data_IF_299106854302
#
_entry.id   IF_299106854302
#
_cell.length_a   1.000
_cell.length_b   1.000
_cell.length_c   1.000
_cell.angle_alpha   90.00
_cell.angle_beta   90.00
_cell.angle_gamma   90.00
#
_symmetry.space_group_name_H-M   'P 1'
#
loop_
_entity.id
_entity.type
_entity.pdbx_description
1 polymer ?
#
# COMPACT_ATOMS: atom_id res chain seq x y z
N UNK A 1 2.25 -18.49 -19.90
CA UNK A 1 2.87 -17.29 -18.93
C UNK A 1 2.88 -18.44 -17.79
N UNK A 2 4.04 -18.00 -17.22
CA UNK A 2 4.39 -18.57 -15.73
C UNK A 2 3.53 -18.01 -14.94
N UNK A 3 2.92 -19.25 -14.25
CA UNK A 3 1.41 -18.97 -13.00
C UNK A 3 2.50 -19.67 -11.80
N UNK A 4 2.86 -19.10 -10.91
CA UNK A 4 2.95 -19.25 -9.00
C UNK A 4 1.75 -19.57 -8.39
N UNK A 5 1.61 -20.77 -7.38
CA UNK A 5 0.86 -20.90 -6.99
C UNK A 5 0.07 -19.83 -6.06
N UNK A 6 1.25 -18.29 -5.57
CA UNK A 6 0.51 -17.64 -5.04
C UNK A 6 0.02 -16.48 -6.05
N UNK A 7 0.11 -16.43 -7.38
CA UNK A 7 0.49 -15.32 -8.76
C UNK A 7 -1.56 -14.92 -8.54
N UNK A 8 -2.50 -15.46 -8.49
CA UNK A 8 -3.95 -15.30 -7.99
C UNK A 8 -4.36 -14.26 -6.60
N UNK A 9 -3.20 -14.93 -5.40
CA UNK A 9 -3.02 -13.92 -4.28
C UNK A 9 -2.50 -12.65 -4.43
N UNK A 10 -0.90 -12.84 -5.17
CA UNK A 10 -0.80 -11.46 -5.18
C UNK A 10 -1.30 -10.53 -5.99
N UNK A 11 -2.11 -10.86 -7.29
CA UNK A 11 -2.24 -9.77 -8.10
C UNK A 11 -3.84 -9.67 -8.16
N UNK A 12 -4.48 -10.16 -6.86
CA UNK A 12 -5.73 -9.84 -6.77
C UNK A 12 -5.38 -8.07 -5.72
N UNK A 13 -6.56 -7.11 -6.41
CA UNK A 13 -6.11 -5.59 -6.07
C UNK A 13 -6.99 -5.32 -4.22
N UNK A 14 -5.99 -4.96 -3.88
CA UNK A 14 -6.20 -4.01 -2.44
C UNK A 14 -7.72 -3.60 -2.38
N UNK A 15 -7.77 -2.94 -3.54
CA UNK A 15 -9.12 -2.19 -3.70
C UNK A 15 -10.49 -2.56 -3.43
N UNK A 16 -10.20 -4.14 -4.13
CA UNK A 16 -11.15 -5.27 -4.01
C UNK A 16 -11.93 -5.43 -2.39
N UNK A 17 -10.43 -5.61 -1.69
CA UNK A 17 -11.01 -5.89 -0.24
C UNK A 17 -11.46 -4.58 0.56
N UNK A 18 -10.66 -3.23 -0.29
CA UNK A 18 -11.34 -2.39 0.33
C UNK A 18 -13.37 -2.24 0.32
N UNK A 19 -13.44 -2.15 -1.43
CA UNK A 19 -14.45 -2.10 -1.87
C UNK A 19 -15.68 -3.21 -1.40
N UNK A 20 -15.13 -4.16 -1.13
CA UNK A 20 -15.88 -5.48 -0.59
C UNK A 20 -16.55 -5.21 1.03
N UNK A 21 -15.26 -4.71 1.62
CA UNK A 21 -15.56 -4.58 2.73
C UNK A 21 -16.73 -3.50 3.58
N UNK A 22 -16.55 -2.25 2.54
CA UNK A 22 -17.27 -1.23 3.00
C UNK A 22 -19.17 -1.15 2.15
N UNK A 23 -18.68 -2.49 1.11
CA UNK A 23 -20.05 -2.34 0.88
C UNK A 23 -20.90 -3.82 1.48
N UNK A 24 -20.03 -4.07 2.81
CA UNK A 24 -21.03 -5.32 3.49
C UNK A 24 -21.52 -4.24 4.83
N UNK A 25 -20.98 -3.04 4.48
CA UNK A 25 -21.73 -2.06 5.46
C UNK A 25 -22.79 -1.16 4.83
N UNK A 26 -23.43 -1.38 3.74
CA UNK A 26 -24.51 -0.90 2.98
C UNK A 26 -26.09 -0.98 4.04
N UNK A 27 -26.84 -0.08 3.70
CA UNK A 27 -27.79 0.04 4.76
C UNK A 27 -27.71 -0.04 6.25
N UNK A 28 -26.64 0.51 6.57
CA UNK A 28 -26.24 0.49 8.07
C UNK A 28 -26.67 2.16 8.26
N UNK A 29 -27.37 2.80 8.98
CA UNK A 29 -27.88 4.27 9.96
C UNK A 29 -26.56 5.38 9.67
N UNK A 30 -27.11 6.01 9.43
CA UNK A 30 -26.37 7.57 9.59
C UNK A 30 -26.66 8.45 10.77
N UNK A 31 -27.13 7.50 11.56
CA UNK A 31 -27.17 8.64 13.03
C UNK A 31 -25.90 8.60 13.82
N UNK A 32 -25.89 9.24 14.63
CA UNK A 32 -24.73 9.19 15.79
C UNK A 32 -24.61 7.97 16.47
N UNK A 33 -25.07 7.15 16.67
CA UNK A 33 -25.25 5.65 17.19
C UNK A 33 -24.09 4.89 16.34
N UNK A 34 -24.40 4.92 15.03
CA UNK A 34 -23.22 4.40 14.24
C UNK A 34 -21.76 5.01 13.84
N UNK A 35 -21.71 6.39 15.13
CA UNK A 35 -20.16 6.07 14.62
C UNK A 35 -19.15 5.26 15.54
N UNK A 36 -19.58 4.59 16.65
CA UNK A 36 -18.45 3.78 17.12
C UNK A 36 -18.53 2.49 15.82
N UNK A 37 -19.40 2.02 15.27
CA UNK A 37 -19.36 1.14 14.30
C UNK A 37 -18.39 1.78 12.49
N UNK A 38 -18.51 2.83 12.92
CA UNK A 38 -17.82 3.51 11.56
C UNK A 38 -16.36 3.15 12.08
N UNK A 39 -15.82 3.81 13.46
CA UNK A 39 -14.36 3.71 13.69
C UNK A 39 -14.17 2.15 14.14
N UNK A 40 -14.84 1.44 14.26
CA UNK A 40 -14.61 -0.03 13.82
C UNK A 40 -14.25 -0.55 12.66
N UNK A 41 -15.56 0.01 12.24
CA UNK A 41 -15.14 -0.97 10.65
C UNK A 41 -13.76 0.08 9.40
N UNK A 42 -13.37 0.94 9.92
CA UNK A 42 -12.68 2.22 9.56
C UNK A 42 -11.32 1.11 9.65
N UNK A 43 -11.14 1.04 10.91
CA UNK A 43 -9.58 0.93 11.71
C UNK A 43 -9.59 -1.02 11.52
N UNK A 44 -10.78 -2.06 11.51
CA UNK A 44 -10.81 -2.74 10.86
C UNK A 44 -10.40 -3.63 9.42
N UNK A 45 -11.15 -2.48 8.35
CA UNK A 45 -10.41 -2.38 7.24
C UNK A 45 -8.85 -2.45 7.03
N UNK A 46 -8.63 -1.02 7.73
CA UNK A 46 -7.08 -0.80 8.01
C UNK A 46 -6.37 -1.77 8.15
N UNK A 47 -6.83 -2.92 9.40
CA UNK A 47 -5.48 -3.40 9.60
C UNK A 47 -5.84 -5.22 8.45
N UNK A 48 -6.99 -4.92 8.29
CA UNK A 48 -6.78 -6.32 7.22
C UNK A 48 -6.25 -5.74 5.75
N UNK A 49 -6.51 -4.68 5.25
CA UNK A 49 -5.48 -4.20 3.84
C UNK A 49 -3.88 -4.04 4.18
N UNK A 50 -3.53 -4.06 5.28
CA UNK A 50 -2.44 -3.85 5.93
C UNK A 50 -1.54 -5.50 6.45
N UNK A 51 -2.54 -6.17 6.80
CA UNK A 51 -1.74 -7.48 6.89
C UNK A 51 -2.23 -8.39 5.42
N UNK A 52 -2.87 -8.35 4.72
CA UNK A 52 -2.96 -8.72 3.37
C UNK A 52 -1.71 -8.37 2.51
N UNK A 53 -1.66 -7.16 2.83
CA UNK A 53 -0.36 -6.50 1.69
C UNK A 53 0.96 -7.12 2.63
N UNK A 54 1.20 -7.18 3.87
CA UNK A 54 2.21 -8.07 4.55
C UNK A 54 2.37 -9.46 4.07
N UNK A 55 0.92 -10.23 3.73
CA UNK A 55 1.11 -11.61 3.14
C UNK A 55 1.42 -11.58 1.72
N UNK A 56 0.68 -10.35 0.93
CA UNK A 56 1.73 -10.53 -0.41
C UNK A 56 3.37 -10.33 -0.77
N UNK A 57 3.59 -9.09 -0.27
CA UNK A 57 5.06 -9.06 -0.29
C UNK A 57 5.92 -10.26 0.21
N UNK A 58 5.47 -11.58 1.60
CA UNK A 58 5.87 -12.78 1.51
C UNK A 58 5.87 -13.16 0.45
N UNK A 59 4.98 -13.67 -0.40
CA UNK A 59 4.55 -14.22 -1.06
C UNK A 59 5.38 -13.85 -2.56
N UNK A 60 5.36 -12.70 -2.79
CA UNK A 60 6.65 -12.27 -3.80
C UNK A 60 8.10 -13.04 -3.80
N UNK A 61 8.45 -12.77 -2.02
CA UNK A 61 9.95 -13.01 -1.48
C UNK A 61 9.95 -14.63 -1.73
N UNK A 62 8.96 -15.10 -1.65
CA UNK A 62 8.72 -16.57 -1.62
C UNK A 62 8.50 -17.40 -3.54
N UNK A 63 8.09 -16.11 -4.34
CA UNK A 63 8.07 -16.60 -5.46
C UNK A 63 9.18 -16.46 -6.34
N UNK A 64 10.04 -15.21 -5.92
CA UNK A 64 11.57 -14.90 -6.23
C UNK A 64 12.33 -16.04 -5.89
N UNK A 65 12.31 -15.82 -4.40
CA UNK A 65 13.40 -17.27 -4.33
C UNK A 65 13.17 -18.75 -4.40
N UNK A 66 11.80 -19.08 -5.19
CA UNK A 66 11.56 -20.55 -5.90
C UNK A 66 12.27 -20.38 -7.07
N UNK A 67 12.24 -19.07 -7.87
CA UNK A 67 12.65 -19.07 -9.48
C UNK A 67 14.52 -18.47 -9.37
N UNK A 68 14.57 -17.72 -8.24
CA UNK A 68 16.22 -17.51 -9.05
C UNK A 68 16.99 -18.05 -7.41
N UNK A 69 17.96 -19.22 -7.88
CA UNK A 69 18.56 -19.58 -6.48
C UNK A 69 19.89 -18.74 -5.86
N UNK A 70 20.10 -17.79 -6.46
CA UNK A 70 20.92 -16.41 -5.95
C UNK A 70 20.21 -15.64 -5.02
N UNK A 71 19.11 -15.53 -5.62
CA UNK A 71 17.78 -14.58 -4.80
C UNK A 71 17.82 -15.00 -3.17
N UNK A 72 17.01 -16.61 -3.50
CA UNK A 72 16.96 -17.82 -2.61
C UNK A 72 18.55 -17.68 -1.25
N UNK A 73 19.19 -18.21 -1.74
CA UNK A 73 20.67 -17.84 -0.68
C UNK A 73 20.81 -16.47 -0.17
N UNK A 74 20.69 -15.68 -0.82
CA UNK A 74 20.91 -14.34 -0.44
C UNK A 74 19.45 -13.76 0.89
N UNK A 75 18.39 -14.08 0.58
CA UNK A 75 17.36 -13.97 1.21
C UNK A 75 17.60 -14.63 2.45
N UNK A 76 18.03 -15.75 2.94
CA UNK A 76 18.10 -16.51 3.69
C UNK A 76 18.98 -16.38 4.88
N UNK A 77 20.11 -15.92 4.28
CA UNK A 77 21.61 -15.85 5.10
C UNK A 77 21.57 -14.00 5.44
N UNK A 78 21.51 -12.98 4.25
CA UNK A 78 21.64 -11.80 4.38
C UNK A 78 20.22 -10.82 4.34
N UNK A 79 18.84 -11.35 4.31
CA UNK A 79 17.95 -10.29 4.16
C UNK A 79 16.72 -10.80 5.22
N UNK A 80 16.51 -10.09 6.05
CA UNK A 80 15.46 -10.06 6.68
C UNK A 80 14.37 -8.91 6.80
N UNK A 81 13.82 -8.95 6.19
CA UNK A 81 12.27 -8.47 6.11
C UNK A 81 11.08 -8.71 7.34
N UNK A 82 11.08 -9.74 8.01
CA UNK A 82 10.30 -9.64 9.54
C UNK A 82 8.97 -9.72 8.61
N UNK A 83 8.15 -8.83 9.39
CA UNK A 83 6.33 -9.12 8.75
C UNK A 83 6.26 -8.16 7.63
N UNK A 84 7.23 -7.58 6.99
CA UNK A 84 6.96 -6.87 5.42
C UNK A 84 5.97 -5.26 5.84
N UNK A 85 6.28 -5.39 7.00
CA UNK A 85 5.54 -3.93 7.48
C UNK A 85 5.86 -2.62 7.53
N UNK A 86 7.44 -2.23 7.89
CA UNK A 86 7.79 -1.39 7.78
C UNK A 86 8.74 -1.03 5.90
N UNK A 87 8.79 -0.05 6.28
CA UNK A 87 9.31 0.92 4.66
C UNK A 87 10.32 0.29 4.25
N UNK A 88 11.26 -0.04 5.08
CA UNK A 88 12.53 -0.87 5.13
C UNK A 88 12.41 -2.25 3.91
N UNK A 89 11.53 -2.67 4.43
CA UNK A 89 11.27 -3.93 4.04
C UNK A 89 10.40 -4.25 2.59
N UNK A 90 9.40 -3.21 2.73
CA UNK A 90 8.74 -3.02 1.40
C UNK A 90 9.70 -2.39 0.24
N UNK A 91 10.44 -1.56 0.31
CA UNK A 91 11.21 -1.20 -0.42
C UNK A 91 12.33 -2.08 -1.10
N UNK A 92 13.04 -3.06 0.09
CA UNK A 92 13.48 -3.82 0.26
C UNK A 92 12.85 -5.02 -1.50
N UNK A 93 12.39 -5.21 -0.59
CA UNK A 93 11.10 -6.29 -1.83
C UNK A 93 10.29 -5.32 -3.29
N UNK A 94 10.86 -4.01 -3.00
CA UNK A 94 10.58 -2.98 -4.55
C UNK A 94 11.56 -3.09 -5.19
N UNK A 95 12.84 -3.15 -4.53
CA UNK A 95 13.76 -3.54 -5.24
C UNK A 95 14.52 -5.04 -5.54
N UNK A 96 13.80 -5.66 -5.47
CA UNK A 96 14.06 -7.07 -5.63
C UNK A 96 13.38 -7.60 -6.61
N UNK A 97 12.39 -6.79 -6.66
CA UNK A 97 11.59 -7.33 -8.25
C UNK A 97 12.44 -6.43 -9.46
N UNK A 98 12.46 -5.56 -9.17
CA UNK A 98 13.25 -4.63 -10.13
C UNK A 98 14.60 -5.33 -10.30
N UNK A 99 15.19 -5.89 -9.81
CA UNK A 99 16.81 -6.59 -9.83
C UNK A 99 16.38 -8.01 -11.00
N UNK A 100 15.43 -8.90 -10.18
CA UNK A 100 14.42 -10.31 -10.39
C UNK A 100 13.95 -9.62 -12.34
N UNK A 101 13.64 -8.66 -12.49
CA UNK A 101 13.50 -8.31 -13.92
C UNK A 101 14.43 -7.60 -14.85
N UNK A 102 15.20 -7.17 -14.34
CA UNK A 102 16.63 -6.70 -15.19
C UNK A 102 17.38 -8.12 -15.12
N UNK A 103 17.52 -9.00 -14.54
CA UNK A 103 18.27 -9.99 -14.60
C UNK A 103 18.06 -10.60 -16.27
N UNK A 104 16.71 -10.35 -16.59
CA UNK A 104 15.70 -11.17 -17.90
C UNK A 104 16.10 -10.09 -18.97
N UNK A 105 15.54 -8.45 -18.60
CA UNK A 105 15.38 -7.29 -19.60
C UNK A 105 16.63 -6.70 -18.62
N UNK A 106 17.81 -6.23 -19.27
CA UNK A 106 18.65 -5.21 -18.27
C UNK A 106 18.39 -3.98 -19.01
N UNK A 107 17.28 -3.67 -20.12
CA UNK A 107 16.88 -1.86 -20.14
C UNK A 107 15.82 -1.81 -19.73
N UNK A 108 15.23 -2.27 -18.64
CA UNK A 108 14.29 -2.22 -17.78
C UNK A 108 14.29 -1.00 -16.91
N UNK A 109 13.44 0.05 -16.54
CA UNK A 109 13.72 1.12 -16.12
C UNK A 109 11.87 1.24 -15.11
N UNK A 110 11.64 1.34 -13.91
CA UNK A 110 10.73 1.58 -13.26
C UNK A 110 9.50 2.81 -13.73
N UNK A 111 9.88 3.99 -14.61
CA UNK A 111 9.39 4.54 -15.26
C UNK A 111 8.53 4.70 -15.79
N UNK A 112 9.26 3.14 -17.04
CA UNK A 112 7.83 2.64 -17.88
C UNK A 112 6.74 1.89 -17.26
N UNK A 113 6.82 1.72 -16.19
CA UNK A 113 5.47 1.40 -15.57
C UNK A 113 4.55 2.47 -15.12
N UNK A 114 5.43 3.49 -13.98
CA UNK A 114 4.83 4.62 -12.96
C UNK A 114 4.46 6.04 -13.63
N UNK A 115 3.92 5.82 -14.34
CA UNK A 115 3.79 7.52 -15.16
C UNK A 115 2.71 8.19 -14.51
N UNK A 116 2.20 9.07 -14.85
CA UNK A 116 1.46 9.88 -14.52
C UNK A 116 0.06 9.68 -14.50
N UNK A 117 -0.09 8.68 -15.69
CA UNK A 117 -1.76 8.08 -16.68
C UNK A 117 -1.78 6.89 -14.77
N UNK A 118 -0.88 5.97 -14.80
CA UNK A 118 -1.31 4.77 -14.08
C UNK A 118 -1.48 5.68 -12.60
N UNK A 119 -0.56 6.46 -12.12
CA UNK A 119 -1.36 7.44 -10.59
C UNK A 119 -2.79 7.56 -10.99
N UNK A 120 -3.13 8.63 -12.08
CA UNK A 120 -4.15 8.70 -12.36
C UNK A 120 -5.50 7.88 -12.10
N UNK A 121 -5.23 6.61 -12.97
CA UNK A 121 -6.38 5.58 -13.07
C UNK A 121 -6.46 4.90 -11.15
N UNK A 122 -5.51 4.79 -10.95
CA UNK A 122 -5.31 4.65 -9.44
C UNK A 122 -6.21 5.40 -8.43
N UNK A 123 -6.00 6.44 -8.68
CA UNK A 123 -6.48 7.45 -7.48
C UNK A 123 -8.39 7.43 -8.37
N UNK A 124 -8.75 7.54 -9.48
CA UNK A 124 -9.96 7.35 -9.60
C UNK A 124 -10.42 6.61 -9.20
N UNK A 125 -10.45 4.91 -9.19
CA UNK A 125 -10.46 4.19 -9.02
C UNK A 125 -11.22 4.16 -7.63
N UNK A 126 -9.78 4.23 -6.52
CA UNK A 126 -9.98 4.74 -4.81
C UNK A 126 -10.82 5.70 -4.69
N UNK A 127 -11.17 6.91 -5.87
CA UNK A 127 -12.50 8.17 -5.26
C UNK A 127 -13.57 7.53 -5.64
N UNK A 128 -13.24 6.46 -6.80
CA UNK A 128 -15.28 5.99 -6.91
C UNK A 128 -15.15 4.79 -5.84
N UNK A 129 -14.44 4.14 -5.14
CA UNK A 129 -15.01 3.43 -4.06
C UNK A 129 -15.23 4.10 -3.20
N UNK A 130 -14.60 4.82 -2.91
CA UNK A 130 -15.54 6.21 -1.64
C UNK A 130 -15.99 6.92 -1.42
N UNK A 131 -17.12 7.56 -2.90
CA UNK A 131 -17.87 8.24 -3.57
C UNK A 131 -18.96 7.52 -3.27
N UNK A 132 -18.83 5.99 -3.91
CA UNK A 132 -20.22 4.55 -3.84
C UNK A 132 -20.07 4.15 -2.60
N UNK A 133 -19.23 4.65 -1.43
CA UNK A 133 -19.57 4.02 0.09
C UNK A 133 -19.80 4.78 0.83
N UNK A 134 -20.57 4.01 2.22
CA UNK A 134 -20.99 4.80 3.07
C UNK A 134 -20.31 5.68 4.07
N UNK A 135 -18.59 5.74 3.70
CA UNK A 135 -17.60 6.68 4.10
C UNK A 135 -18.06 8.05 3.54
N UNK A 136 -18.87 8.21 2.54
CA UNK A 136 -19.40 9.91 2.40
C UNK A 136 -20.19 10.34 3.17
N UNK A 137 -21.10 9.41 3.75
CA UNK A 137 -21.73 9.80 5.14
C UNK A 137 -21.16 10.05 6.25
N UNK A 138 -20.15 9.01 6.71
CA UNK A 138 -19.71 8.66 7.98
C UNK A 138 -18.80 10.22 8.37
N UNK A 139 -17.52 10.17 7.30
CA UNK A 139 -16.51 10.86 7.30
C UNK A 139 -16.52 12.22 6.38
N UNK A 140 -17.69 12.45 5.61
CA UNK A 140 -17.71 13.26 4.77
C UNK A 140 -16.92 15.18 4.65
N UNK A 141 -16.68 15.21 5.89
CA UNK A 141 -15.30 16.55 6.46
C UNK A 141 -13.81 15.73 6.17
N UNK A 142 -13.93 14.53 6.16
CA UNK A 142 -12.12 14.36 6.00
C UNK A 142 -11.91 14.01 4.43
N UNK A 143 -13.31 13.29 3.33
CA UNK A 143 -13.39 12.91 2.50
C UNK A 143 -13.02 14.68 1.72
N UNK A 144 -13.81 15.14 2.29
CA UNK A 144 -13.82 16.69 1.43
C UNK A 144 -12.50 17.11 1.50
N UNK A 145 -11.46 17.09 2.56
CA UNK A 145 -10.24 17.59 3.03
C UNK A 145 -9.24 16.90 2.27
N UNK A 146 -9.94 15.16 1.89
CA UNK A 146 -8.75 14.50 1.18
C UNK A 146 -9.31 15.16 -0.39
N UNK A 147 -9.99 15.05 -0.87
CA UNK A 147 -10.79 15.69 -2.51
C UNK A 147 -9.78 17.25 -2.45
N UNK A 148 -9.39 17.38 -1.55
CA UNK A 148 -8.86 19.24 -2.17
C UNK A 148 -6.77 19.15 -1.85
N UNK A 149 -6.69 18.10 -1.21
CA UNK A 149 -5.60 17.95 -0.57
C UNK A 149 -4.84 17.00 -0.96
N UNK A 150 -5.04 15.65 -1.62
CA UNK A 150 -3.94 14.35 -1.63
C UNK A 150 -3.18 14.79 -2.68
N UNK A 151 -3.63 15.55 -4.10
CA UNK A 151 -2.41 15.71 -4.90
C UNK A 151 -1.19 16.79 -4.30
N UNK A 152 -1.20 17.18 -3.35
CA UNK A 152 -0.33 17.95 -2.55
C UNK A 152 0.75 17.02 -2.07
N UNK A 153 0.34 15.45 -1.39
CA UNK A 153 1.03 14.74 -0.81
C UNK A 153 1.54 13.48 -1.95
N UNK A 154 0.36 13.04 -2.69
CA UNK A 154 0.37 11.82 -3.61
C UNK A 154 0.87 12.54 -5.21
N UNK A 155 1.40 12.30 -5.61
CA UNK A 155 1.89 13.46 -7.10
C UNK A 155 2.72 12.16 -8.00
N UNK A 156 2.58 12.35 -9.31
CA UNK A 156 3.82 11.77 -9.74
C UNK A 156 5.30 11.83 -9.36
N UNK A 157 5.68 13.17 -9.13
CA UNK A 157 7.02 13.19 -7.97
C UNK A 157 7.60 12.58 -7.45
N UNK A 158 6.34 12.21 -6.62
CA UNK A 158 6.84 11.21 -5.67
C UNK A 158 6.67 9.64 -5.84
N UNK A 159 6.12 8.79 -6.58
CA UNK A 159 6.40 7.65 -7.72
C UNK A 159 7.44 8.17 -8.56
N UNK A 160 7.62 8.78 -9.13
CA UNK A 160 8.88 8.86 -10.15
C UNK A 160 10.14 8.45 -9.53
N UNK A 161 10.41 6.60 -10.37
CA UNK A 161 10.81 6.05 -10.04
C UNK A 161 12.66 6.71 -10.26
N UNK A 162 12.67 7.68 -9.82
CA UNK A 162 14.37 7.97 -10.56
C UNK A 162 15.54 7.73 -9.26
N UNK A 163 16.38 7.22 -10.07
CA UNK A 163 17.20 6.35 -9.50
C UNK A 163 18.32 7.61 -9.24
N UNK A 164 18.41 7.56 -7.73
CA UNK A 164 19.63 8.86 -7.46
C UNK A 164 21.06 8.67 -7.92
N UNK A 165 21.69 9.93 -8.63
CA UNK A 165 22.87 9.58 -8.55
C UNK A 165 23.77 9.07 -7.68
N UNK A 166 24.44 8.03 -8.09
CA UNK A 166 25.44 6.92 -7.32
C UNK A 166 24.82 6.00 -6.62
N UNK A 167 23.40 5.81 -6.90
CA UNK A 167 22.82 4.67 -5.95
C UNK A 167 22.45 3.73 -6.76
N UNK A 168 22.36 2.43 -6.32
CA UNK A 168 22.21 0.91 -7.11
C UNK A 168 20.65 0.93 -6.76
N UNK A 169 19.98 1.67 -5.71
CA UNK A 169 18.48 1.67 -5.16
C UNK A 169 17.60 2.69 -6.05
N UNK A 170 16.21 1.99 -6.21
CA UNK A 170 15.30 3.03 -6.60
C UNK A 170 14.64 3.08 -5.91
N UNK A 171 14.00 4.32 -5.32
CA UNK A 171 12.92 4.57 -3.78
C UNK A 171 11.86 4.51 -4.58
N UNK A 172 11.19 3.49 -3.77
CA UNK A 172 9.96 3.21 -3.63
C UNK A 172 8.57 4.35 -3.72
N UNK A 173 9.09 5.09 -2.61
CA UNK A 173 8.39 6.66 -2.80
C UNK A 173 9.71 7.62 -2.63
N UNK A 174 9.89 8.94 -3.18
CA UNK A 174 9.91 9.73 -2.76
C UNK A 174 10.05 10.48 -1.39
N UNK A 175 10.72 11.15 -0.60
CA UNK A 175 10.99 11.70 1.17
C UNK A 175 9.48 11.80 1.17
N UNK A 176 8.72 12.91 0.83
CA UNK A 176 7.51 13.41 1.35
C UNK A 176 6.51 11.97 1.54
N UNK A 177 6.45 11.28 0.47
CA UNK A 177 5.24 9.97 0.24
C UNK A 177 5.23 9.41 1.25
N UNK A 178 7.24 8.81 1.74
CA UNK A 178 7.95 7.91 2.46
C UNK A 178 7.63 8.39 3.74
N UNK A 179 7.72 9.87 3.95
CA UNK A 179 7.52 10.44 5.43
C UNK A 179 6.32 9.97 5.88
N UNK A 180 5.07 10.36 5.43
CA UNK A 180 3.86 10.09 5.42
C UNK A 180 3.37 8.65 5.49
N UNK A 181 4.11 7.75 4.62
CA UNK A 181 3.52 6.28 5.15
C UNK A 181 4.10 5.83 6.45
N UNK A 182 5.45 6.54 7.07
CA UNK A 182 5.97 6.38 8.01
C UNK A 182 5.08 6.82 8.95
N UNK A 183 4.24 8.12 9.40
CA UNK A 183 3.95 8.78 10.11
C UNK A 183 2.38 8.16 10.34
N UNK A 184 1.56 7.98 9.00
CA UNK A 184 0.42 7.98 9.07
C UNK A 184 -0.31 6.12 8.80
N UNK A 185 0.76 5.58 8.38
CA UNK A 185 0.60 4.20 7.84
C UNK A 185 0.64 3.07 9.00
N UNK A 186 2.36 3.43 9.12
CA UNK A 186 3.20 2.29 10.27
C UNK A 186 2.87 2.60 11.04
N UNK A 187 2.73 3.68 12.00
CA UNK A 187 2.71 4.08 13.18
C UNK A 187 1.07 3.42 13.79
N UNK A 188 0.39 4.02 12.89
CA UNK A 188 -1.05 3.54 13.22
C UNK A 188 -1.13 2.32 13.19
N UNK A 189 -0.73 1.37 12.09
CA UNK A 189 -0.81 0.40 11.73
C UNK A 189 -0.45 -0.37 13.69
N UNK A 190 0.72 -0.10 13.79
CA UNK A 190 1.45 -0.52 15.13
C UNK A 190 0.75 -0.14 16.43
N UNK A 191 -0.03 1.08 16.63
CA UNK A 191 -0.62 1.46 17.39
C UNK A 191 -2.06 0.20 17.42
N UNK A 192 -2.88 0.19 16.03
CA UNK A 192 -3.79 -0.17 16.33
C UNK A 192 -3.72 -1.82 16.66
N UNK A 193 -2.43 -2.78 16.05
CA UNK A 193 -2.04 -4.25 15.96
C UNK A 193 -1.54 -4.22 17.76
N UNK A 194 -1.35 -3.10 18.24
CA UNK A 194 -0.87 -4.01 19.43
C UNK A 194 -1.47 -3.25 21.07
N UNK A 195 -2.77 -2.44 20.84
CA UNK A 195 -3.23 -1.90 21.61
C UNK A 195 -4.83 -2.59 21.63
N UNK A 196 -5.24 -3.38 21.47
CA UNK A 196 -6.31 -4.43 21.06
C UNK A 196 -7.42 -4.36 21.88
N UNK A 197 -6.78 -3.91 23.68
CA UNK A 197 -7.86 -4.24 24.68
C UNK A 197 -8.48 -2.72 24.42
N UNK A 198 -7.76 -1.46 23.56
CA UNK A 198 -8.87 -0.52 23.98
C UNK A 198 -8.13 0.38 22.95
N UNK A 199 -9.92 0.47 21.94
CA UNK A 199 -10.16 1.99 21.17
C UNK A 199 -9.54 3.09 21.47
N UNK A 200 -9.53 3.28 23.08
CA UNK A 200 -9.77 4.56 23.19
C UNK A 200 -7.67 5.23 23.50
N UNK A 201 -7.06 3.87 24.11
CA UNK A 201 -6.01 4.31 23.59
C UNK A 201 -4.86 4.19 22.18
N UNK A 202 -5.84 3.89 21.46
CA UNK A 202 -5.35 4.24 20.14
C UNK A 202 -5.46 5.71 19.51
N UNK A 203 -6.93 6.69 20.47
CA UNK A 203 -6.86 8.14 20.13
C UNK A 203 -5.53 8.87 20.02
N UNK A 204 -5.30 9.91 18.83
CA UNK A 204 -4.36 10.87 19.05
C UNK A 204 -4.89 12.05 20.59
N UNK A 205 -3.65 12.43 21.65
CA UNK A 205 -3.46 12.86 21.63
C UNK A 205 -3.67 14.52 21.76
N UNK A 206 -3.88 15.53 22.49
CA UNK A 206 -4.70 16.64 22.20
C UNK A 206 -3.41 17.67 21.57
N UNK A 207 -1.95 16.70 21.96
CA UNK A 207 -1.37 17.79 21.22
C UNK A 207 -0.66 17.40 19.36
N UNK A 208 -1.25 16.13 19.13
CA UNK A 208 -1.24 15.26 18.37
C UNK A 208 -2.34 16.32 17.01
N UNK A 209 -4.11 16.13 18.05
CA UNK A 209 -5.01 16.70 16.72
C UNK A 209 -4.55 18.16 16.70
N UNK A 210 -3.95 19.27 17.67
CA UNK A 210 -3.29 20.44 17.52
C UNK A 210 -2.83 20.31 16.35
N UNK A 211 -1.81 19.57 15.20
CA UNK A 211 -0.98 20.00 14.70
C UNK A 211 -1.60 20.53 13.37
N UNK A 212 -1.03 20.97 12.46
CA UNK A 212 -2.04 21.82 11.41
C UNK A 212 -1.82 20.66 10.43
N UNK A 213 -1.47 19.69 10.30
CA UNK A 213 -1.13 18.66 9.34
C UNK A 213 -2.15 17.25 9.90
N UNK A 214 -3.05 17.16 11.05
CA UNK A 214 -3.58 16.49 11.65
C UNK A 214 -4.50 15.76 10.90
N UNK A 215 -5.28 16.74 9.91
CA UNK A 215 -6.17 16.33 9.17
C UNK A 215 -5.96 15.17 8.04
N UNK A 216 -4.35 15.25 7.74
CA UNK A 216 -3.89 14.20 6.85
C UNK A 216 -3.98 12.84 7.66
N UNK A 217 -4.27 12.54 8.47
CA UNK A 217 -4.54 11.21 9.59
C UNK A 217 -5.23 10.46 9.21
N UNK A 218 -6.57 11.06 8.90
CA UNK A 218 -7.38 9.99 7.73
C UNK A 218 -7.88 9.16 7.65
N UNK A 219 -8.33 8.02 7.21
CA UNK A 219 -8.39 6.89 6.69
C UNK A 219 -8.49 6.92 5.40
N UNK A 220 -8.24 7.80 4.36
CA UNK A 220 -8.61 8.21 3.36
C UNK A 220 -7.08 8.27 2.63
N UNK A 221 -6.58 9.12 3.34
CA UNK A 221 -4.82 9.09 3.09
C UNK A 221 -3.97 7.44 3.23
N UNK A 222 -4.36 6.89 4.31
CA UNK A 222 -3.97 5.79 4.68
C UNK A 222 -4.32 4.67 3.80
N UNK A 223 -5.59 4.30 3.42
CA UNK A 223 -5.85 3.70 2.56
C UNK A 223 -5.60 3.79 0.99
N UNK A 224 -5.42 5.30 0.83
CA UNK A 224 -4.48 5.57 -0.69
C UNK A 224 -3.29 5.02 -0.59
N UNK A 225 -2.46 5.41 0.49
CA UNK A 225 -0.83 4.87 0.31
C UNK A 225 -0.80 3.79 0.43
N UNK A 226 -2.08 2.69 1.06
CA UNK A 226 -1.51 1.11 0.87
C UNK A 226 -1.87 0.82 0.07
N UNK A 227 -2.86 1.14 -0.95
CA UNK A 227 -3.53 0.78 -2.34
C UNK A 227 -2.35 0.92 -3.11
N UNK A 228 -1.73 2.21 -3.22
CA UNK A 228 -0.86 2.45 -3.93
C UNK A 228 0.79 1.80 -4.13
N UNK A 229 1.24 1.23 -2.48
CA UNK A 229 2.25 0.27 -2.51
C UNK A 229 1.56 -1.10 -3.39
N UNK A 230 0.29 -1.34 -3.14
CA UNK A 230 0.09 -2.59 -3.96
C UNK A 230 -0.10 -2.44 -5.09
N UNK A 231 -0.71 -1.50 -6.04
CA UNK A 231 -0.73 -1.76 -7.36
C UNK A 231 1.03 -1.49 -7.61
N UNK A 232 1.37 -0.81 -7.36
CA UNK A 232 2.93 -0.70 -7.53
C UNK A 232 4.13 -1.93 -7.40
N UNK A 233 3.58 -3.01 -6.46
CA UNK A 233 3.81 -4.08 -6.40
C UNK A 233 3.71 -5.26 -7.37
N UNK A 234 2.14 -5.50 -7.56
CA UNK A 234 1.39 -5.98 -8.60
C UNK A 234 1.43 -5.46 -10.18
N UNK A 235 1.85 -4.51 -10.01
CA UNK A 235 2.50 -3.94 -11.62
C UNK A 235 3.98 -4.56 -11.92
N UNK A 236 4.72 -4.69 -11.15
CA UNK A 236 5.86 -4.97 -11.01
C UNK A 236 5.96 -6.46 -11.36
N UNK A 237 5.17 -7.33 -10.41
CA UNK A 237 4.84 -8.97 -10.11
C UNK A 237 4.35 -9.07 -11.42
N UNK A 238 3.58 -8.43 -12.43
CA UNK A 238 3.11 -9.00 -13.62
C UNK A 238 3.84 -8.75 -14.48
N UNK A 239 4.21 -8.04 -14.14
CA UNK A 239 6.21 -7.54 -15.59
C UNK A 239 6.75 -8.79 -15.07
N UNK A 240 7.28 -9.17 -14.19
CA UNK A 240 8.16 -10.46 -14.12
C UNK A 240 7.55 -11.44 -14.60
N UNK A 241 6.59 -11.69 -14.24
CA UNK A 241 5.71 -12.93 -14.74
C UNK A 241 5.65 -12.64 -16.04
N UNK A 242 5.41 -12.01 -17.07
CA UNK A 242 5.31 -11.80 -18.61
C UNK A 242 6.50 -12.09 -18.74
N UNK A 243 7.81 -11.52 -18.03
CA UNK A 243 9.38 -11.87 -19.31
C UNK A 243 9.63 -13.25 -19.20
N UNK A 244 9.46 -14.27 -17.67
CA UNK A 244 9.83 -15.35 -17.55
C UNK A 244 9.76 -16.28 -18.46
N UNK A 245 10.50 -17.10 -19.06
CA UNK A 245 10.40 -18.14 -19.54
C UNK A 245 9.16 -19.16 -19.49
N UNK A 246 8.54 -19.82 -20.14
CA UNK A 246 7.56 -20.75 -20.06
C UNK A 246 8.35 -22.16 -19.42
N UNK A 247 8.05 -22.45 -18.41
CA UNK A 247 9.32 -24.10 -17.99
C UNK A 247 8.15 -24.71 -18.73
N UNK A 248 9.35 -25.38 -19.79
CA UNK A 248 9.37 -26.52 -20.38
C UNK A 248 9.36 -27.61 -19.78
#
# INVERSE_FOLDING_TARGET
MYSSEHSEFILSPLVDLLKNGLSACKGTGDGIESFPLCEYVTQSLFLKLTGAQEQKIKCICWDLATVDYEYRYEFLNNKNYGECSNWNSKNGVYNDLIRAIQKINSSFEPSQLFDAAFLTNILNEILQVYEKSILIIWLKRELCFYKANYSSIISARQIAQIKQPNSKVYPLFQSLLKDKFEEIVYNHRNRCAHNTLSYQINKPDFNAIAKEDYEYNSYFFRYTIIILIDSILMSLFNKYLSILPEKV
#
